data_IF_352813843570
#
_entry.id   IF_352813843570
#
_cell.length_a   1.000
_cell.length_b   1.000
_cell.length_c   1.000
_cell.angle_alpha   90.00
_cell.angle_beta   90.00
_cell.angle_gamma   90.00
#
_symmetry.space_group_name_H-M   'P 1'
#
loop_
_entity.id
_entity.type
_entity.pdbx_description
1 polymer ?
#
# COMPACT_ATOMS: atom_id res chain seq x y z
N UNK A 1 45.21 54.32 14.67
CA UNK A 1 44.62 54.24 13.58
C UNK A 1 43.81 54.84 12.82
N UNK A 2 43.47 55.89 12.07
CA UNK A 2 42.14 56.38 11.65
C UNK A 2 41.73 56.03 10.48
N UNK A 3 40.76 55.21 10.15
CA UNK A 3 40.22 55.31 9.05
C UNK A 3 39.22 56.09 8.16
N UNK A 4 39.86 57.05 7.40
CA UNK A 4 39.24 58.04 6.65
C UNK A 4 37.53 57.28 5.40
N UNK A 5 36.61 57.93 5.78
CA UNK A 5 35.61 57.57 4.64
C UNK A 5 35.72 57.85 3.38
N UNK A 6 35.35 57.16 2.34
CA UNK A 6 35.55 57.32 1.29
C UNK A 6 34.08 57.95 0.61
N UNK A 7 34.47 58.81 -0.64
CA UNK A 7 33.67 59.67 -1.04
C UNK A 7 32.57 59.35 -1.61
N UNK A 8 30.67 59.55 -1.39
CA UNK A 8 29.92 59.17 -2.37
C UNK A 8 30.11 59.98 -3.43
N UNK A 9 29.89 59.01 -5.03
CA UNK A 9 29.74 59.91 -6.44
C UNK A 9 28.19 59.87 -6.29
N UNK A 10 27.57 60.74 -6.72
CA UNK A 10 26.45 61.61 -6.88
C UNK A 10 26.15 60.79 -8.38
N UNK A 11 24.63 60.41 -8.57
CA UNK A 11 24.59 60.08 -9.70
C UNK A 11 24.29 60.88 -11.37
N UNK A 12 24.48 60.54 -12.29
CA UNK A 12 23.96 61.30 -13.64
C UNK A 12 22.86 62.03 -13.72
N UNK A 13 22.44 63.17 -14.14
CA UNK A 13 20.82 63.72 -14.79
C UNK A 13 20.31 63.07 -16.09
N UNK A 14 20.61 61.96 -16.07
CA UNK A 14 20.37 61.13 -17.47
C UNK A 14 19.31 59.75 -17.49
N UNK A 15 19.02 59.12 -16.74
CA UNK A 15 18.67 57.82 -15.99
C UNK A 15 16.89 58.07 -15.67
N UNK A 16 16.78 59.34 -15.41
CA UNK A 16 15.37 59.12 -14.96
C UNK A 16 13.78 59.59 -16.35
N UNK A 17 14.53 59.66 -17.29
CA UNK A 17 13.94 60.09 -18.53
C UNK A 17 13.80 59.01 -19.24
N UNK A 18 14.60 58.30 -19.61
CA UNK A 18 14.76 56.95 -20.04
C UNK A 18 13.65 55.79 -19.49
N UNK A 19 13.54 56.16 -18.05
CA UNK A 19 13.30 54.66 -17.22
C UNK A 19 11.30 55.18 -17.26
N UNK A 20 10.50 56.48 -17.71
CA UNK A 20 9.87 57.44 -17.52
C UNK A 20 9.22 56.75 -19.17
N UNK A 21 10.36 56.82 -20.03
CA UNK A 21 9.56 56.73 -21.33
C UNK A 21 9.36 54.80 -21.68
N UNK A 22 10.18 54.10 -20.84
CA UNK A 22 10.11 52.70 -20.98
C UNK A 22 8.86 52.15 -20.10
N UNK A 23 8.59 52.52 -18.70
CA UNK A 23 7.41 52.68 -17.83
C UNK A 23 6.16 52.75 -18.76
N UNK A 24 5.97 53.65 -19.60
CA UNK A 24 4.61 54.48 -20.40
C UNK A 24 4.62 53.42 -21.68
N UNK A 25 5.92 52.67 -22.15
CA UNK A 25 5.58 51.83 -23.65
C UNK A 25 5.11 50.27 -22.71
N UNK A 26 5.74 50.46 -21.26
CA UNK A 26 5.00 48.60 -20.86
C UNK A 26 3.76 48.62 -20.74
N UNK A 27 3.21 49.93 -19.72
CA UNK A 27 1.56 50.25 -19.71
C UNK A 27 0.88 50.41 -20.91
N UNK A 28 1.62 50.65 -22.06
CA UNK A 28 0.45 50.46 -23.39
C UNK A 28 0.14 49.37 -23.84
N UNK A 29 1.36 48.47 -23.74
CA UNK A 29 1.35 46.79 -23.93
C UNK A 29 0.43 46.37 -22.96
N UNK A 30 -0.22 46.92 -22.30
CA UNK A 30 -0.76 46.13 -21.62
C UNK A 30 -1.78 45.88 -21.35
N UNK A 31 -2.49 46.70 -22.09
CA UNK A 31 -3.97 47.08 -22.09
C UNK A 31 -4.90 46.66 -23.45
N UNK A 32 -3.76 45.78 -24.64
CA UNK A 32 -4.56 45.40 -25.47
C UNK A 32 -4.27 43.94 -25.49
N UNK A 33 -4.24 42.93 -24.07
CA UNK A 33 -4.25 41.52 -24.31
C UNK A 33 -5.17 40.99 -22.97
N UNK A 34 -6.20 41.88 -22.55
CA UNK A 34 -7.32 41.23 -22.25
C UNK A 34 -8.57 41.49 -22.69
N UNK A 35 -8.81 40.69 -23.41
CA UNK A 35 -10.53 40.03 -24.00
C UNK A 35 -10.20 38.60 -24.87
N UNK A 36 -9.42 37.73 -24.10
CA UNK A 36 -9.82 36.68 -24.11
C UNK A 36 -10.56 35.88 -22.82
N UNK A 37 -11.96 35.87 -23.62
CA UNK A 37 -12.72 35.59 -22.25
C UNK A 37 -12.51 33.90 -22.62
N UNK A 38 -11.31 33.55 -21.41
CA UNK A 38 -11.48 31.82 -21.25
C UNK A 38 -12.98 32.00 -20.46
N UNK A 39 -13.63 31.18 -21.40
CA UNK A 39 -14.25 29.85 -20.53
C UNK A 39 -13.53 29.24 -20.00
N UNK A 40 -13.94 29.28 -18.36
CA UNK A 40 -13.32 28.54 -17.61
C UNK A 40 -14.15 27.69 -17.60
N UNK A 41 -14.12 26.36 -18.34
CA UNK A 41 -14.80 24.87 -18.30
C UNK A 41 -14.48 24.56 -16.52
N UNK A 42 -15.42 25.30 -16.06
CA UNK A 42 -15.54 24.76 -14.79
C UNK A 42 -15.49 23.44 -14.31
N UNK A 43 -14.39 22.69 -14.64
CA UNK A 43 -14.77 20.96 -14.31
C UNK A 43 -15.15 21.02 -13.11
N UNK A 44 -16.42 20.52 -13.43
CA UNK A 44 -17.46 20.15 -12.11
C UNK A 44 -16.48 19.14 -11.43
N UNK A 45 -16.73 18.47 -10.17
CA UNK A 45 -15.29 17.05 -9.56
C UNK A 45 -16.49 16.43 -10.36
N UNK A 46 -16.08 15.46 -10.69
CA UNK A 46 -16.29 14.05 -11.53
C UNK A 46 -17.07 13.15 -10.72
N UNK A 47 -16.64 13.53 -9.51
CA UNK A 47 -17.20 12.83 -8.16
C UNK A 47 -18.87 12.21 -8.29
N UNK A 48 -19.87 13.47 -8.77
CA UNK A 48 -20.83 13.85 -8.98
C UNK A 48 -21.79 13.05 -9.88
N UNK A 49 -20.77 12.80 -11.23
CA UNK A 49 -20.96 12.77 -12.76
C UNK A 49 -21.72 10.95 -11.98
N UNK A 50 -23.43 10.91 -12.74
CA UNK A 50 -23.68 8.98 -12.49
C UNK A 50 -23.14 8.88 -13.94
N UNK A 51 -22.49 7.42 -13.96
CA UNK A 51 -21.96 6.10 -14.97
C UNK A 51 -23.17 6.16 -15.95
N UNK A 52 -23.14 6.24 -17.04
CA UNK A 52 -23.82 6.32 -18.50
C UNK A 52 -23.91 4.58 -18.51
N UNK A 53 -22.91 3.91 -17.95
CA UNK A 53 -23.22 2.58 -18.80
C UNK A 53 -23.46 1.19 -17.26
N UNK A 54 -22.50 0.15 -17.06
CA UNK A 54 -22.18 -0.58 -15.77
C UNK A 54 -21.35 -0.46 -15.12
N UNK A 55 -21.29 -0.34 -13.67
CA UNK A 55 -20.77 0.39 -12.58
C UNK A 55 -19.78 -0.70 -12.82
N UNK A 56 -18.59 -0.09 -12.35
CA UNK A 56 -17.28 -0.93 -12.49
C UNK A 56 -16.05 -0.90 -11.16
N UNK A 57 -16.14 -1.98 -10.62
CA UNK A 57 -15.34 -1.88 -9.46
C UNK A 57 -14.24 -2.18 -9.89
N UNK A 58 -12.75 -1.82 -9.60
CA UNK A 58 -11.35 -1.36 -9.76
C UNK A 58 -10.48 -2.35 -9.01
N UNK A 59 -9.45 -2.70 -9.55
CA UNK A 59 -8.38 -3.27 -8.34
C UNK A 59 -7.03 -3.16 -9.56
N UNK A 60 -6.37 -2.42 -8.27
CA UNK A 60 -5.22 -2.16 -8.38
C UNK A 60 -3.84 -2.44 -7.19
N UNK A 61 -2.98 -3.09 -7.72
CA UNK A 61 -1.48 -3.87 -7.30
C UNK A 61 -1.12 -5.04 -8.56
N UNK A 62 0.36 -4.95 -8.06
CA UNK A 62 0.70 -5.77 -9.21
C UNK A 62 0.36 -7.18 -9.20
N UNK A 63 0.28 -7.14 -10.75
CA UNK A 63 -0.25 -8.31 -11.69
C UNK A 63 1.08 -8.63 -12.44
N UNK A 64 1.64 -8.13 -12.40
CA UNK A 64 3.21 -8.56 -13.32
C UNK A 64 4.13 -8.38 -12.35
N UNK A 65 5.69 -8.88 -12.78
CA UNK A 65 6.74 -8.35 -12.27
C UNK A 65 6.95 -9.31 -11.03
N UNK A 66 7.84 -9.35 -9.74
CA UNK A 66 8.53 -10.23 -8.77
C UNK A 66 7.52 -10.97 -7.87
N UNK A 67 6.60 -9.52 -7.83
CA UNK A 67 5.62 -9.68 -6.56
C UNK A 67 4.02 -9.80 -6.84
N UNK A 68 4.07 -10.29 -8.26
CA UNK A 68 2.71 -10.33 -8.46
C UNK A 68 1.75 -11.24 -8.11
N UNK A 69 2.23 -12.66 -7.41
CA UNK A 69 1.33 -13.43 -7.01
C UNK A 69 0.58 -12.57 -5.42
N UNK A 70 1.36 -11.63 -4.59
CA UNK A 70 0.52 -11.01 -3.33
C UNK A 70 -0.98 -10.17 -4.14
N UNK A 71 0.06 -9.63 -5.38
CA UNK A 71 -1.50 -8.87 -6.11
C UNK A 71 -2.31 -9.67 -6.83
N UNK A 72 -2.18 -10.99 -7.41
CA UNK A 72 -3.21 -12.41 -8.18
C UNK A 72 -3.89 -12.69 -6.66
N UNK A 73 -3.29 -12.83 -5.70
CA UNK A 73 -3.78 -13.17 -4.69
C UNK A 73 -5.37 -12.61 -4.11
N UNK A 74 -5.60 -10.84 -4.21
CA UNK A 74 -6.07 -10.15 -3.67
C UNK A 74 -7.09 -9.93 -4.92
N UNK A 75 -6.46 -10.06 -6.12
CA UNK A 75 -7.42 -9.54 -7.34
C UNK A 75 -8.25 -11.28 -7.26
N UNK A 76 -7.78 -11.97 -7.02
CA UNK A 76 -8.51 -13.35 -6.84
C UNK A 76 -9.88 -13.24 -5.82
N UNK A 77 -9.33 -12.39 -4.77
CA UNK A 77 -10.86 -12.19 -3.75
C UNK A 77 -12.18 -11.19 -4.26
N UNK A 78 -11.37 -10.45 -4.91
CA UNK A 78 -11.97 -9.54 -5.76
C UNK A 78 -13.20 -9.66 -6.70
N UNK A 79 -12.32 -10.78 -7.44
CA UNK A 79 -13.35 -11.14 -8.67
C UNK A 79 -14.02 -12.35 -8.22
N UNK A 80 -14.25 -13.17 -7.27
CA UNK A 80 -14.16 -14.15 -6.68
C UNK A 80 -16.00 -13.36 -5.34
N UNK A 81 -15.55 -12.22 -4.99
CA UNK A 81 -16.73 -11.85 -4.68
C UNK A 81 -17.68 -11.34 -5.11
N UNK A 82 -17.29 -10.50 -7.13
CA UNK A 82 -18.21 -9.93 -7.61
C UNK A 82 -19.16 -11.20 -8.44
N UNK A 83 -18.06 -12.45 -8.85
CA UNK A 83 -18.85 -13.32 -9.10
C UNK A 83 -19.97 -13.94 -8.55
N UNK A 84 -20.14 -14.27 -6.97
CA UNK A 84 -20.66 -14.67 -5.90
C UNK A 84 -22.22 -13.21 -5.79
N UNK A 85 -21.59 -12.17 -5.40
CA UNK A 85 -22.92 -10.77 -5.93
C UNK A 85 -23.91 -11.06 -7.21
N UNK A 86 -22.92 -10.83 -8.40
CA UNK A 86 -23.66 -11.15 -9.73
C UNK A 86 -24.61 -12.03 -9.62
N UNK A 87 -24.20 -13.47 -9.32
CA UNK A 87 -25.23 -14.88 -9.59
C UNK A 87 -26.31 -14.65 -8.39
N UNK A 88 -26.37 -13.81 -7.52
CA UNK A 88 -26.86 -13.18 -6.51
C UNK A 88 -27.84 -12.25 -6.67
N UNK A 89 -27.35 -11.24 -7.51
CA UNK A 89 -27.90 -10.56 -7.75
C UNK A 89 -28.09 -10.19 -9.41
N UNK A 90 -28.78 -10.82 -10.01
CA UNK A 90 -29.17 -10.93 -11.63
C UNK A 90 -29.11 -9.22 -12.65
N UNK A 91 -29.99 -8.95 -11.82
CA UNK A 91 -30.52 -7.44 -12.60
C UNK A 91 -29.70 -6.16 -11.90
N UNK A 92 -28.70 -6.54 -11.08
CA UNK A 92 -27.66 -5.38 -10.94
C UNK A 92 -27.17 -5.33 -11.96
N UNK A 93 -26.91 -3.25 -12.09
CA UNK A 93 -25.93 -2.87 -12.97
C UNK A 93 -24.44 -2.80 -12.98
N UNK A 94 -24.01 -3.83 -13.16
CA UNK A 94 -22.61 -4.00 -12.51
C UNK A 94 -21.59 -4.86 -14.00
N UNK A 95 -20.59 -4.32 -13.61
CA UNK A 95 -19.89 -5.09 -14.72
C UNK A 95 -19.48 -6.76 -14.08
N UNK A 96 -19.89 -7.40 -14.93
CA UNK A 96 -19.05 -8.67 -14.90
C UNK A 96 -17.30 -8.51 -14.65
N UNK A 97 -16.85 -8.13 -15.00
CA UNK A 97 -15.34 -8.22 -15.08
C UNK A 97 -14.89 -6.50 -14.43
N UNK A 98 -13.97 -7.37 -12.92
CA UNK A 98 -12.70 -6.29 -12.65
C UNK A 98 -12.48 -5.40 -13.44
N UNK A 99 -12.36 -4.27 -13.09
CA UNK A 99 -11.38 -3.06 -13.59
C UNK A 99 -10.28 -3.41 -13.11
N UNK A 100 -9.06 -4.01 -13.93
CA UNK A 100 -7.63 -4.68 -13.51
C UNK A 100 -6.63 -3.48 -14.00
N UNK A 101 -5.93 -3.07 -12.87
CA UNK A 101 -5.13 -2.11 -13.15
C UNK A 101 -3.93 -2.42 -12.40
N UNK A 102 -2.76 -2.96 -13.21
CA UNK A 102 -1.47 -3.41 -12.59
C UNK A 102 -0.44 -2.55 -12.98
N UNK A 103 0.01 -2.11 -11.41
CA UNK A 103 1.03 -0.80 -10.95
C UNK A 103 2.71 -1.88 -10.28
N UNK A 104 2.37 -2.92 -10.95
CA UNK A 104 3.73 -3.77 -10.59
C UNK A 104 4.43 -3.91 -9.27
N UNK A 105 3.65 -3.08 -7.97
CA UNK A 105 4.13 -3.04 -7.05
C UNK A 105 4.83 -1.54 -6.82
N UNK A 106 5.17 -1.00 -8.26
CA UNK A 106 5.66 0.05 -8.13
C UNK A 106 5.47 1.67 -8.26
N UNK A 107 5.82 2.44 -7.33
CA UNK A 107 5.43 4.00 -7.10
C UNK A 107 5.87 4.32 -8.61
N UNK A 108 6.40 4.13 -9.56
CA UNK A 108 6.71 5.14 -10.64
C UNK A 108 5.63 4.28 -11.75
N UNK A 109 5.22 2.86 -12.04
CA UNK A 109 4.30 2.93 -12.61
C UNK A 109 2.77 3.55 -11.66
N UNK A 110 3.16 3.26 -10.60
CA UNK A 110 1.36 3.52 -9.87
C UNK A 110 0.99 5.66 -10.28
N UNK A 111 1.96 6.14 -9.76
CA UNK A 111 1.23 7.63 -10.19
C UNK A 111 1.07 7.77 -11.63
N UNK A 112 1.60 7.25 -12.83
CA UNK A 112 1.15 7.44 -14.21
C UNK A 112 0.02 6.97 -14.46
N UNK A 113 -0.03 6.17 -14.15
CA UNK A 113 -1.37 4.93 -14.16
C UNK A 113 -2.67 5.60 -13.36
N UNK A 114 -2.78 6.14 -12.32
CA UNK A 114 -3.52 6.72 -11.44
C UNK A 114 -4.46 7.70 -11.77
N UNK A 115 -4.24 8.42 -13.03
CA UNK A 115 -5.18 9.45 -13.75
C UNK A 115 -5.82 8.65 -14.61
N UNK A 116 -5.61 7.33 -15.28
CA UNK A 116 -6.13 7.04 -16.25
C UNK A 116 -7.23 6.14 -15.60
N UNK A 117 -7.24 5.75 -14.46
CA UNK A 117 -8.30 5.08 -13.56
C UNK A 117 -9.30 6.30 -12.82
N UNK A 118 -8.74 7.26 -12.74
CA UNK A 118 -9.62 8.30 -11.95
C UNK A 118 -10.44 9.17 -13.36
N UNK A 119 -10.50 8.93 -14.91
CA UNK A 119 -10.76 9.52 -15.67
C UNK A 119 -12.06 8.35 -16.35
N UNK A 120 -11.89 6.91 -15.52
CA UNK A 120 -13.06 6.27 -16.07
C UNK A 120 -14.02 6.28 -15.23
N UNK A 121 -15.01 6.88 -15.90
CA UNK A 121 -16.25 7.45 -15.14
C UNK A 121 -17.16 6.14 -14.67
N UNK A 122 -16.76 5.23 -15.50
CA UNK A 122 -17.60 4.11 -14.86
C UNK A 122 -17.48 3.41 -13.79
N UNK A 123 -15.88 3.89 -13.30
CA UNK A 123 -14.93 3.02 -12.30
C UNK A 123 -15.52 4.10 -11.04
N UNK A 124 -16.40 3.63 -9.99
CA UNK A 124 -17.20 3.85 -8.54
C UNK A 124 -16.47 3.88 -7.56
N UNK A 125 -15.76 2.61 -7.59
CA UNK A 125 -15.05 2.04 -6.20
C UNK A 125 -13.78 1.38 -6.93
N UNK A 126 -12.40 1.32 -5.79
CA UNK A 126 -11.24 0.60 -5.94
C UNK A 126 -10.93 0.08 -5.33
N UNK A 127 -10.64 -1.28 -5.08
CA UNK A 127 -9.97 -2.19 -3.96
C UNK A 127 -8.73 -2.19 -4.31
N UNK A 128 -7.69 -1.62 -3.08
CA UNK A 128 -6.51 -1.38 -3.63
C UNK A 128 -6.20 0.46 -3.39
N UNK A 129 -4.89 0.77 -3.65
CA UNK A 129 -3.78 0.36 -3.92
C UNK A 129 -3.42 -0.90 -2.99
N UNK A 130 -2.53 -2.16 -3.54
CA UNK A 130 -2.11 -2.91 -2.60
C UNK A 130 -0.93 -2.66 -1.71
N UNK A 131 -0.10 -1.91 -2.58
CA UNK A 131 1.47 -1.27 -1.67
C UNK A 131 1.63 -0.62 -1.58
N UNK A 132 2.09 0.17 0.04
CA UNK A 132 2.14 1.42 0.32
C UNK A 132 2.85 2.53 -0.48
N UNK A 133 3.84 2.00 -0.57
CA UNK A 133 4.09 2.95 -2.02
C UNK A 133 3.36 3.49 -3.27
N UNK A 134 2.78 2.60 -3.90
CA UNK A 134 1.83 2.78 -4.77
C UNK A 134 0.30 3.48 -4.31
N UNK A 135 0.00 3.03 -2.74
CA UNK A 135 -0.82 4.30 -2.23
C UNK A 135 -0.61 5.35 -2.26
N UNK A 136 0.89 5.51 -1.89
CA UNK A 136 1.05 7.02 -1.44
C UNK A 136 1.03 8.03 -2.63
N UNK A 137 1.56 7.60 -3.96
CA UNK A 137 1.31 8.22 -4.85
C UNK A 137 0.37 8.60 -5.55
N UNK A 138 -0.97 7.02 -5.37
CA UNK A 138 -2.21 7.31 -6.32
C UNK A 138 -2.93 8.16 -5.42
N UNK A 139 -3.13 7.79 -4.56
CA UNK A 139 -4.42 8.67 -3.02
C UNK A 139 -4.71 10.69 -3.43
N UNK A 140 -3.65 11.25 -3.78
CA UNK A 140 -4.13 12.49 -4.22
C UNK A 140 -4.88 12.23 -5.35
N UNK A 141 -4.69 11.60 -6.40
CA UNK A 141 -5.23 11.56 -7.65
C UNK A 141 -6.77 11.22 -7.65
N UNK A 142 -6.76 9.89 -6.91
CA UNK A 142 -8.04 9.44 -6.03
C UNK A 142 -8.84 10.28 -5.49
N UNK A 143 -8.08 11.43 -4.71
CA UNK A 143 -8.61 11.83 -3.57
C UNK A 143 -9.97 12.99 -4.68
N UNK A 144 -8.95 13.68 -5.76
CA UNK A 144 -9.35 15.02 -6.57
C UNK A 144 -10.39 14.36 -7.60
N UNK A 145 -10.55 12.94 -7.72
CA UNK A 145 -11.82 12.39 -8.03
C UNK A 145 -12.72 11.77 -7.32
N UNK A 146 -12.81 12.05 -5.96
CA UNK A 146 -13.87 11.29 -5.39
C UNK A 146 -13.72 10.24 -5.47
N UNK A 147 -13.06 9.52 -5.85
CA UNK A 147 -12.83 7.51 -5.86
C UNK A 147 -12.62 6.64 -4.73
N UNK A 148 -13.95 6.76 -3.87
CA UNK A 148 -13.73 5.76 -2.56
C UNK A 148 -12.40 4.60 -2.98
N UNK A 149 -11.52 4.43 -2.56
CA UNK A 149 -10.60 3.77 -2.23
C UNK A 149 -10.73 2.34 -0.62
N UNK A 150 -10.80 0.86 -0.60
CA UNK A 150 -10.25 0.16 0.21
C UNK A 150 -9.09 -0.71 0.34
N UNK A 151 -8.00 -0.17 0.60
CA UNK A 151 -6.61 -0.75 0.41
C UNK A 151 -6.90 -2.59 1.37
N UNK A 152 -6.74 -3.48 0.61
CA UNK A 152 -6.65 -4.81 1.77
C UNK A 152 -5.65 -5.01 2.22
N UNK A 153 -4.19 -4.41 1.91
CA UNK A 153 -2.95 -4.76 2.49
C UNK A 153 -2.01 -3.92 2.79
N UNK A 154 -2.16 -2.39 1.87
CA UNK A 154 -1.10 -1.53 2.40
C UNK A 154 -1.13 -1.13 4.20
N UNK A 155 -0.10 -1.16 4.78
CA UNK A 155 -0.10 -1.38 5.76
C UNK A 155 0.63 0.08 6.35
N UNK A 156 1.41 0.52 6.19
CA UNK A 156 1.96 2.14 6.73
C UNK A 156 0.50 3.15 7.16
N UNK A 157 1.20 3.16 8.46
CA UNK A 157 0.61 4.16 9.02
C UNK A 157 0.29 5.22 8.34
N UNK A 158 1.23 6.47 7.79
CA UNK A 158 0.71 7.57 6.83
C UNK A 158 0.25 8.02 5.51
N UNK A 159 -0.17 6.68 5.14
CA UNK A 159 -1.19 6.78 3.91
C UNK A 159 -2.98 7.49 4.36
N UNK A 160 -3.22 7.41 5.19
CA UNK A 160 -4.58 8.28 5.31
C UNK A 160 -3.91 9.98 5.20
N UNK A 161 -2.95 10.26 5.63
CA UNK A 161 -2.54 11.95 5.27
C UNK A 161 -2.28 12.27 3.64
N UNK A 162 -2.70 10.97 2.46
CA UNK A 162 -2.41 11.70 1.58
C UNK A 162 -3.84 11.44 0.55
N UNK A 163 -4.96 11.62 1.48
CA UNK A 163 -6.53 11.56 0.96
C UNK A 163 -7.47 10.69 2.00
N UNK A 164 -7.29 10.80 3.23
CA UNK A 164 -8.48 10.50 4.32
C UNK A 164 -9.62 10.17 3.61
N UNK A 165 -10.23 11.26 2.98
CA UNK A 165 -11.50 12.03 2.73
C UNK A 165 -12.39 10.61 2.09
N UNK A 166 -11.15 9.85 1.12
CA UNK A 166 -11.14 8.43 0.10
C UNK A 166 -10.88 7.27 0.51
N UNK A 167 -10.41 7.79 1.68
CA UNK A 167 -9.35 5.88 1.48
C UNK A 167 -9.64 5.05 2.82
N UNK A 168 -9.53 4.01 2.63
CA UNK A 168 -10.06 3.08 3.78
C UNK A 168 -9.41 1.70 3.45
N UNK A 169 -9.22 1.39 4.62
CA UNK A 169 -8.03 -0.01 5.01
C UNK A 169 -8.64 -0.99 5.64
N UNK A 170 -8.64 -1.90 5.07
CA UNK A 170 -9.13 -3.78 5.72
C UNK A 170 -8.40 -4.35 6.79
N UNK A 171 -7.12 -3.71 7.36
CA UNK A 171 -6.16 -4.24 7.84
C UNK A 171 -5.78 -3.34 8.34
N UNK A 172 -5.07 -4.38 10.07
CA UNK A 172 -4.20 -3.48 10.66
C UNK A 172 -3.14 -2.73 10.15
N UNK A 173 -2.50 -1.49 10.67
CA UNK A 173 -1.60 -0.80 10.25
C UNK A 173 0.35 -1.57 10.84
N UNK A 174 1.32 -1.48 10.22
CA UNK A 174 2.48 -1.19 10.68
C UNK A 174 2.67 -1.27 12.40
N UNK A 175 1.73 0.05 13.13
CA UNK A 175 1.79 0.20 14.74
C UNK A 175 1.80 -0.74 15.33
N UNK A 176 0.65 -1.74 15.00
CA UNK A 176 0.22 -3.32 15.75
C UNK A 176 1.26 -4.15 14.82
N UNK A 177 1.90 -4.39 13.76
CA UNK A 177 2.57 -5.71 12.88
C UNK A 177 3.53 -5.73 13.76
N UNK A 178 4.80 -4.07 14.03
CA UNK A 178 5.59 -3.72 14.01
C UNK A 178 6.09 -4.73 15.74
N UNK A 179 5.53 -4.17 16.45
CA UNK A 179 5.15 -4.76 17.72
C UNK A 179 4.64 -6.51 18.29
N UNK A 180 3.89 -7.05 17.33
CA UNK A 180 3.61 -8.63 17.29
C UNK A 180 4.99 -9.06 16.78
N UNK A 181 5.33 -8.55 15.41
CA UNK A 181 6.97 -8.82 15.13
C UNK A 181 7.82 -9.35 16.11
N UNK A 182 8.04 -8.17 16.99
CA UNK A 182 8.68 -7.97 17.93
C UNK A 182 8.74 -9.01 19.07
N UNK A 183 7.51 -8.99 19.67
CA UNK A 183 7.07 -9.97 20.23
C UNK A 183 7.14 -11.65 19.76
N UNK A 184 6.77 -11.85 18.91
CA UNK A 184 6.69 -12.83 17.69
C UNK A 184 8.68 -13.19 18.03
N UNK A 185 9.86 -12.56 17.68
CA UNK A 185 11.08 -12.79 17.73
C UNK A 185 11.46 -13.12 19.19
N UNK A 186 11.15 -12.09 20.12
CA UNK A 186 11.05 -12.66 21.80
C UNK A 186 10.59 -13.69 22.43
N UNK A 187 9.67 -14.25 21.95
CA UNK A 187 9.02 -15.32 22.38
C UNK A 187 10.22 -16.75 22.15
N UNK A 188 11.20 -16.59 20.97
CA UNK A 188 11.43 -17.45 20.44
C UNK A 188 13.01 -17.56 20.92
N UNK A 189 13.22 -16.19 21.47
CA UNK A 189 14.59 -15.96 22.40
C UNK A 189 14.27 -15.09 22.99
N UNK A 190 14.28 -15.13 24.13
CA UNK A 190 14.17 -13.68 25.32
C UNK A 190 15.41 -12.91 25.50
N UNK A 191 16.74 -13.60 24.52
CA UNK A 191 17.69 -12.33 25.19
C UNK A 191 18.07 -12.31 23.03
N UNK A 192 17.55 -12.52 22.55
CA UNK A 192 17.45 -11.96 21.44
C UNK A 192 17.92 -10.65 20.74
N UNK A 193 19.23 -10.80 19.80
CA UNK A 193 19.87 -9.41 19.49
C UNK A 193 19.51 -9.32 18.08
N UNK A 194 19.06 -8.57 17.28
CA UNK A 194 18.14 -8.17 16.25
C UNK A 194 18.75 -7.28 15.49
N UNK A 195 19.51 -8.09 13.91
CA UNK A 195 19.35 -7.12 13.19
C UNK A 195 18.49 -6.39 12.01
N UNK A 196 18.33 -5.78 11.86
CA UNK A 196 17.43 -4.92 11.17
C UNK A 196 17.47 -4.66 9.63
N UNK A 197 17.05 -5.21 8.62
CA UNK A 197 17.37 -4.99 7.21
C UNK A 197 15.76 -4.42 6.44
N UNK A 198 16.13 -3.55 5.53
CA UNK A 198 14.49 -3.12 4.84
C UNK A 198 15.24 -3.09 3.33
N UNK A 199 14.22 -2.90 2.36
CA UNK A 199 14.53 -2.93 1.24
C UNK A 199 14.13 -1.34 0.82
N UNK A 200 13.82 -0.27 1.24
CA UNK A 200 13.75 0.50 1.13
C UNK A 200 12.46 1.55 0.81
N UNK A 201 12.10 0.26 0.75
CA UNK A 201 10.29 0.44 0.03
C UNK A 201 9.64 1.64 0.78
N UNK A 202 8.65 2.13 1.18
CA UNK A 202 7.34 3.08 2.05
C UNK A 202 6.97 1.78 2.57
N UNK A 203 6.65 0.72 2.05
CA UNK A 203 6.04 -0.04 3.81
C UNK A 203 7.53 -0.60 4.20
N UNK A 204 8.74 -0.97 3.36
CA UNK A 204 9.52 -1.98 4.14
C UNK A 204 10.09 -0.77 5.60
N UNK A 205 10.25 0.73 5.19
CA UNK A 205 10.58 2.16 6.16
C UNK A 205 9.75 1.66 7.01
N UNK A 206 8.48 1.73 6.80
CA UNK A 206 7.03 1.99 7.64
C UNK A 206 7.29 0.96 8.81
N UNK A 207 7.42 -0.17 8.38
CA UNK A 207 7.11 -1.63 9.67
C UNK A 207 8.64 -1.62 9.96
N UNK A 208 9.80 -1.80 9.55
CA UNK A 208 10.92 -1.48 10.31
C UNK A 208 11.40 -0.75 11.26
N UNK A 209 10.52 0.50 11.08
CA UNK A 209 10.31 1.68 12.31
C UNK A 209 9.92 1.54 13.19
N UNK A 210 8.74 0.89 13.40
CA UNK A 210 8.00 0.31 14.67
C UNK A 210 8.32 -0.80 15.32
N UNK A 211 8.85 -1.70 14.66
CA UNK A 211 9.75 -3.11 14.84
C UNK A 211 10.81 -2.63 15.77
N UNK A 212 11.64 -1.19 15.16
CA UNK A 212 13.07 -0.87 16.22
C UNK A 212 12.48 -0.34 17.16
N UNK A 213 11.29 0.54 17.43
CA UNK A 213 11.19 1.10 18.50
C UNK A 213 10.36 0.38 19.34
N UNK A 214 9.91 -1.07 19.48
CA UNK A 214 9.35 -2.11 20.09
C UNK A 214 10.08 -2.92 20.73
N UNK A 215 11.97 -3.43 19.12
CA UNK A 215 12.70 -3.79 20.04
C UNK A 215 13.63 -3.25 21.00
N UNK A 216 13.19 -2.16 21.56
CA UNK A 216 14.42 -0.88 21.74
C UNK A 216 15.73 -2.07 23.03
N UNK A 217 16.99 -1.55 22.74
CA UNK A 217 18.36 -2.01 23.38
C UNK A 217 18.15 -3.26 22.83
N UNK A 218 17.53 -4.40 21.90
CA UNK A 218 17.96 -5.47 21.45
C UNK A 218 18.63 -5.11 19.81
N UNK A 219 18.27 -4.48 19.14
CA UNK A 219 18.96 -3.89 17.92
C UNK A 219 20.22 -3.74 18.44
N UNK A 220 20.98 -4.22 17.08
CA UNK A 220 22.57 -4.77 17.12
C UNK A 220 23.15 -4.36 15.92
N UNK A 221 22.09 -4.32 15.00
CA UNK A 221 22.49 -3.30 13.91
C UNK A 221 21.38 -3.10 12.76
N UNK A 222 21.79 -2.44 11.72
CA UNK A 222 21.06 -2.12 10.58
C UNK A 222 21.34 -2.20 9.23
N UNK A 223 20.65 -2.59 8.49
CA UNK A 223 21.00 -1.70 7.01
C UNK A 223 20.21 -1.90 6.11
N UNK A 224 20.06 -1.46 4.75
CA UNK A 224 18.96 -1.17 3.34
C UNK A 224 19.85 -2.10 2.48
N UNK A 225 19.01 -3.00 1.44
CA UNK A 225 19.11 -3.38 0.50
C UNK A 225 17.92 -2.72 -0.62
N UNK A 226 18.17 -2.22 -0.82
CA UNK A 226 17.48 -1.68 -2.24
C UNK A 226 16.44 -2.41 -2.70
N UNK A 227 15.13 -2.61 -3.33
CA UNK A 227 14.36 -3.13 -3.58
C UNK A 227 15.02 -3.76 -5.40
N UNK A 228 15.45 -4.84 -5.71
CA UNK A 228 16.28 -5.55 -6.94
C UNK A 228 17.63 -5.92 -6.32
N UNK A 229 17.83 -5.83 -5.20
CA UNK A 229 19.01 -6.45 -4.64
C UNK A 229 19.02 -8.25 -4.83
N UNK A 230 20.04 -8.53 -5.52
CA UNK A 230 20.00 -9.90 -5.56
C UNK A 230 21.47 -10.45 -4.49
N UNK A 231 22.44 -9.17 -4.14
CA UNK A 231 23.83 -10.09 -3.23
C UNK A 231 23.54 -9.49 -2.01
N UNK A 232 23.42 -10.51 -1.27
CA UNK A 232 23.72 -9.78 -0.05
C UNK A 232 24.69 -9.57 1.24
N UNK A 233 26.19 -10.38 -0.02
CA UNK A 233 27.04 -10.86 1.23
C UNK A 233 27.90 -9.30 2.08
N UNK A 234 27.56 -8.38 1.77
CA UNK A 234 27.88 -7.13 2.37
C UNK A 234 27.25 -7.29 3.53
N UNK A 235 25.56 -7.41 3.37
CA UNK A 235 24.59 -7.47 4.71
C UNK A 235 24.97 -8.58 5.54
N UNK A 236 25.17 -10.07 5.00
CA UNK A 236 25.60 -11.22 5.85
C UNK A 236 26.61 -10.63 6.42
N UNK A 237 27.80 -10.03 5.97
CA UNK A 237 29.09 -10.26 6.52
C UNK A 237 28.72 -8.88 7.98
N UNK A 238 28.01 -7.98 7.70
CA UNK A 238 27.53 -6.87 9.04
C UNK A 238 26.53 -7.25 9.87
N UNK A 239 26.06 -8.37 9.54
CA UNK A 239 24.70 -9.35 10.09
C UNK A 239 25.71 -10.11 11.56
N UNK A 240 26.44 -11.19 11.06
CA UNK A 240 27.87 -11.91 11.34
C UNK A 240 29.00 -10.75 12.27
N UNK A 241 29.43 -9.95 12.01
CA UNK A 241 30.28 -8.77 12.64
C UNK A 241 29.21 -8.70 14.05
N UNK A 242 27.64 -8.16 13.78
CA UNK A 242 27.06 -7.54 15.15
C UNK A 242 26.81 -8.79 15.75
N UNK A 243 26.72 -10.17 15.54
CA UNK A 243 26.83 -11.18 16.89
C UNK A 243 25.32 -11.22 16.94
N UNK A 244 24.58 -11.02 15.96
CA UNK A 244 23.11 -10.98 16.11
C UNK A 244 22.46 -12.40 16.31
N UNK A 245 21.61 -12.93 16.20
CA UNK A 245 20.61 -13.82 17.04
C UNK A 245 19.61 -14.39 15.80
N UNK A 246 19.24 -13.17 15.79
CA UNK A 246 17.70 -12.90 15.01
C UNK A 246 18.20 -11.37 13.80
N UNK A 247 17.84 -12.11 12.67
CA UNK A 247 17.31 -10.71 11.83
C UNK A 247 16.05 -10.60 11.40
N UNK A 248 15.42 -9.12 11.43
CA UNK A 248 14.17 -8.79 10.44
C UNK A 248 14.56 -8.35 9.34
N UNK A 249 13.96 -9.03 8.68
CA UNK A 249 13.38 -8.35 7.22
C UNK A 249 12.24 -7.10 6.71
N UNK A 250 12.33 -6.30 6.78
CA UNK A 250 11.28 -5.46 6.01
C UNK A 250 11.09 -5.43 4.93
N UNK A 251 10.45 -6.21 4.20
CA UNK A 251 10.40 -6.23 2.46
C UNK A 251 9.57 -7.56 1.91
N UNK A 252 9.39 -7.48 0.72
CA UNK A 252 8.84 -8.70 -0.24
C UNK A 252 9.28 -9.89 -0.45
N UNK A 253 8.58 -11.11 -0.55
CA UNK A 253 8.71 -12.23 -0.79
C UNK A 253 9.90 -12.47 -1.78
N UNK A 254 9.65 -11.82 -3.02
CA UNK A 254 11.04 -12.61 -4.05
C UNK A 254 12.21 -12.22 -3.65
N UNK A 255 12.98 -11.06 -3.30
CA UNK A 255 14.36 -10.61 -2.50
C UNK A 255 13.92 -11.41 -0.94
N UNK A 256 13.42 -11.33 0.23
CA UNK A 256 13.57 -12.04 0.97
C UNK A 256 13.93 -13.56 1.15
N UNK A 257 13.25 -14.29 0.18
CA UNK A 257 13.95 -15.28 -0.48
C UNK A 257 15.58 -15.55 -0.61
N UNK A 258 15.97 -14.64 -1.77
CA UNK A 258 17.67 -14.60 -1.92
C UNK A 258 18.20 -14.56 -0.55
N UNK A 259 17.59 -13.91 0.02
CA UNK A 259 18.46 -12.80 1.64
C UNK A 259 18.63 -14.56 2.37
N UNK A 260 17.56 -15.11 2.40
CA UNK A 260 17.55 -15.87 3.58
C UNK A 260 18.24 -16.94 3.11
N UNK A 261 17.91 -17.43 1.68
CA UNK A 261 19.34 -18.81 1.25
C UNK A 261 20.47 -17.94 1.27
N UNK A 262 21.12 -17.05 1.62
CA UNK A 262 22.26 -16.82 1.12
C UNK A 262 22.72 -16.21 2.30
N UNK A 263 21.92 -15.82 3.21
CA UNK A 263 22.33 -16.09 4.75
C UNK A 263 22.38 -17.83 5.12
N UNK A 264 21.81 -18.69 5.05
CA UNK A 264 21.98 -19.86 5.35
C UNK A 264 23.03 -20.74 4.84
N UNK A 265 22.89 -20.68 3.62
CA UNK A 265 24.48 -20.95 2.56
C UNK A 265 26.10 -20.28 3.05
N UNK A 266 25.85 -18.68 3.65
CA UNK A 266 26.51 -18.82 4.42
C UNK A 266 26.90 -19.11 5.83
N UNK A 267 26.52 -20.56 6.42
CA UNK A 267 26.22 -21.13 7.32
C UNK A 267 25.64 -20.65 8.77
N UNK A 268 25.19 -19.47 8.51
CA UNK A 268 24.56 -19.02 9.41
C UNK A 268 23.16 -19.43 9.96
N UNK A 269 22.77 -20.21 11.01
CA UNK A 269 21.55 -20.28 11.64
C UNK A 269 20.80 -19.71 12.48
N UNK A 270 21.15 -18.19 12.61
CA UNK A 270 19.90 -17.30 12.95
C UNK A 270 18.69 -17.23 13.06
N UNK A 271 17.55 -17.09 13.90
CA UNK A 271 16.49 -16.64 13.16
C UNK A 271 16.27 -15.71 12.18
N UNK A 272 15.32 -15.93 11.36
CA UNK A 272 15.12 -15.08 9.94
C UNK A 272 13.49 -14.66 10.43
N UNK A 273 12.93 -13.82 10.40
CA UNK A 273 11.79 -12.83 10.55
C UNK A 273 11.11 -12.04 10.13
N UNK A 274 10.10 -12.19 9.51
CA UNK A 274 10.00 -11.22 8.60
C UNK A 274 8.13 -10.79 8.21
N UNK A 275 7.79 -9.43 7.74
CA UNK A 275 5.98 -9.16 8.11
C UNK A 275 5.83 -9.67 7.06
N UNK A 276 4.07 -9.04 6.06
CA UNK A 276 2.94 -9.74 5.66
C UNK A 276 3.70 -9.82 4.21
N UNK A 277 4.58 -8.80 3.89
CA UNK A 277 4.97 -8.59 2.39
C UNK A 277 5.80 -9.69 1.83
N UNK A 278 6.70 -10.40 2.90
CA UNK A 278 7.24 -12.22 2.94
C UNK A 278 5.93 -13.19 2.87
N UNK A 279 4.89 -13.12 3.21
CA UNK A 279 3.79 -14.23 3.72
C UNK A 279 3.42 -14.61 2.66
N UNK A 280 3.96 -15.41 1.67
CA UNK A 280 3.64 -15.77 0.32
C UNK A 280 4.21 -17.49 0.27
N UNK A 281 3.37 -18.35 -0.40
CA UNK A 281 3.63 -19.43 -0.90
C UNK A 281 5.18 -19.62 -1.87
N UNK A 282 5.23 -18.03 -2.69
CA UNK A 282 6.30 -18.40 -3.00
C UNK A 282 7.79 -18.24 -3.01
N UNK A 283 7.63 -17.55 -1.77
CA UNK A 283 8.75 -17.09 -0.27
C UNK A 283 8.98 -18.55 0.05
N UNK A 284 8.68 -19.39 0.21
CA UNK A 284 8.98 -20.96 0.59
C UNK A 284 9.66 -21.34 -0.61
N UNK A 285 8.62 -21.44 -1.73
CA UNK A 285 9.27 -22.35 -3.21
C UNK A 285 10.38 -21.73 -3.35
N UNK A 286 10.83 -20.65 -3.16
CA UNK A 286 11.98 -19.60 -3.78
C UNK A 286 13.19 -20.04 -2.74
N UNK A 287 12.96 -20.06 -1.63
CA UNK A 287 14.24 -20.10 -0.29
C UNK A 287 13.97 -21.66 -0.09
N UNK A 288 12.91 -22.50 -0.73
CA UNK A 288 13.27 -23.79 -0.38
C UNK A 288 13.49 -24.58 1.20
N UNK A 289 14.52 -25.35 1.46
CA UNK A 289 14.68 -25.92 2.75
C UNK A 289 15.46 -24.22 3.61
N UNK A 290 16.21 -23.44 3.13
CA UNK A 290 16.08 -21.85 3.70
C UNK A 290 15.28 -21.12 4.20
N UNK A 291 13.95 -21.75 4.05
CA UNK A 291 12.45 -20.65 4.37
C UNK A 291 12.43 -21.20 5.68
N UNK A 292 12.65 -22.88 5.86
CA UNK A 292 12.32 -23.38 7.24
C UNK A 292 12.94 -22.69 8.67
N UNK A 293 12.08 -23.00 9.02
CA UNK A 293 12.00 -22.14 10.52
C UNK A 293 11.30 -20.83 10.60
N UNK A 294 11.35 -19.73 9.01
CA UNK A 294 11.29 -18.45 9.56
C UNK A 294 9.66 -18.15 9.88
N UNK A 295 9.86 -16.64 10.54
CA UNK A 295 8.58 -16.21 11.49
C UNK A 295 8.33 -15.28 10.71
N UNK A 296 6.53 -15.42 10.21
CA UNK A 296 6.19 -14.01 9.55
C UNK A 296 5.14 -13.44 10.27
N UNK A 297 4.63 -12.48 10.32
CA UNK A 297 3.63 -11.97 10.86
C UNK A 297 2.76 -11.09 9.88
N UNK A 298 1.30 -10.99 9.76
CA UNK A 298 0.99 -10.10 9.20
C UNK A 298 -0.99 -9.91 9.57
N UNK A 299 -1.63 -8.80 9.57
CA UNK A 299 -2.80 -8.15 9.97
C UNK A 299 -3.82 -8.76 9.36
N UNK A 300 -3.46 -10.13 8.94
CA UNK A 300 -4.53 -11.05 7.64
C UNK A 300 -5.14 -12.73 7.90
N UNK A 301 -6.15 -13.09 7.94
CA UNK A 301 -6.49 -14.31 8.38
C UNK A 301 -6.51 -14.85 6.73
N UNK A 302 -5.87 -16.65 6.69
CA UNK A 302 -6.00 -17.24 5.45
C UNK A 302 -7.27 -17.48 5.49
N UNK A 303 -7.43 -16.93 4.30
CA UNK A 303 -9.42 -17.34 3.11
C UNK A 303 -9.76 -18.94 3.80
N UNK A 304 -8.57 -19.73 3.52
CA UNK A 304 -8.86 -21.61 4.40
C UNK A 304 -9.70 -21.34 5.61
N UNK A 305 -9.01 -20.42 6.77
CA UNK A 305 -9.43 -20.12 8.21
C UNK A 305 -10.62 -19.26 8.48
N UNK A 306 -10.69 -18.26 7.19
CA UNK A 306 -11.90 -17.21 7.69
C UNK A 306 -13.33 -18.49 6.85
N UNK A 307 -12.81 -19.23 6.11
CA UNK A 307 -14.21 -19.75 5.38
C UNK A 307 -14.04 -20.88 4.55
N UNK A 308 -13.99 -22.39 4.99
CA UNK A 308 -13.40 -23.27 4.14
C UNK A 308 -14.30 -23.40 3.19
N UNK A 309 -15.77 -23.36 3.41
CA UNK A 309 -16.39 -23.54 2.48
C UNK A 309 -16.24 -22.80 1.03
N UNK A 310 -16.19 -20.97 1.54
CA UNK A 310 -15.58 -20.49 0.19
C UNK A 310 -14.45 -20.38 -0.35
N UNK A 311 -13.44 -21.40 0.15
CA UNK A 311 -11.89 -21.32 -0.10
C UNK A 311 -11.86 -22.62 -1.24
N UNK A 312 -12.78 -23.97 -0.68
CA UNK A 312 -13.48 -24.84 -1.97
C UNK A 312 -14.22 -24.11 -2.85
N UNK A 313 -14.74 -23.55 -3.20
CA UNK A 313 -15.79 -22.96 -3.97
C UNK A 313 -14.48 -22.00 -4.53
N UNK A 314 -13.88 -21.47 -4.34
CA UNK A 314 -13.12 -20.81 -4.98
C UNK A 314 -11.87 -21.17 -5.75
N UNK A 315 -11.47 -22.07 -5.08
CA UNK A 315 -10.80 -23.33 -6.21
C UNK A 315 -11.41 -23.82 -6.76
N UNK A 316 -12.13 -24.30 -6.59
CA UNK A 316 -13.44 -25.18 -8.05
C UNK A 316 -13.34 -23.75 -9.28
N UNK A 317 -13.35 -22.92 -8.79
CA UNK A 317 -13.59 -21.86 -10.18
C UNK A 317 -11.88 -21.62 -10.47
N UNK A 318 -10.96 -22.36 -10.37
CA UNK A 318 -9.69 -21.95 -10.95
C UNK A 318 -9.24 -20.93 -10.33
N UNK A 319 -9.46 -20.22 -9.29
CA UNK A 319 -8.68 -19.36 -8.22
C UNK A 319 -8.35 -19.85 -7.06
N UNK A 320 -7.26 -19.63 -6.79
CA UNK A 320 -6.48 -20.08 -5.71
C UNK A 320 -6.49 -19.02 -4.71
N UNK A 321 -6.65 -19.19 -3.19
CA UNK A 321 -6.99 -18.41 -2.05
C UNK A 321 -5.10 -17.87 -1.57
N UNK A 322 -4.86 -17.02 -1.28
CA UNK A 322 -3.40 -16.48 -0.74
C UNK A 322 -3.14 -15.76 0.20
N UNK A 323 -2.29 -15.05 0.75
CA UNK A 323 -2.28 -13.70 1.79
C UNK A 323 -3.28 -12.71 1.18
N UNK A 324 -3.77 -12.02 1.68
CA UNK A 324 -5.28 -11.04 1.50
C UNK A 324 -6.08 -10.87 0.49
N UNK A 325 -6.21 -12.85 0.38
CA UNK A 325 -7.35 -13.01 -0.36
C UNK A 325 -8.87 -12.76 0.56
N UNK A 326 -9.01 -12.61 1.75
CA UNK A 326 -9.64 -12.33 2.69
C UNK A 326 -9.96 -11.31 2.78
N UNK A 327 -9.28 -10.38 2.92
CA UNK A 327 -9.15 -8.39 3.34
C UNK A 327 -9.86 -8.38 1.31
N UNK A 328 -9.58 -8.35 0.55
CA UNK A 328 -9.59 -8.07 -0.59
C UNK A 328 -11.19 -8.93 -1.17
N UNK A 329 -11.85 -9.41 -0.68
CA UNK A 329 -12.87 -10.48 -1.09
C UNK A 329 -14.21 -9.16 0.35
N UNK A 330 -13.82 -9.13 1.33
CA UNK A 330 -14.39 -8.17 2.45
C UNK A 330 -14.55 -6.61 1.68
N UNK A 331 -13.53 -6.34 1.37
CA UNK A 331 -13.16 -5.07 1.05
C UNK A 331 -14.14 -4.77 -0.29
N UNK A 332 -14.43 -5.47 -1.19
CA UNK A 332 -15.11 -5.66 -2.62
C UNK A 332 -16.58 -6.71 -1.89
N UNK A 333 -16.58 -6.98 -1.17
CA UNK A 333 -18.34 -7.07 -1.18
C UNK A 333 -19.18 -5.73 0.03
N UNK A 334 -17.83 -5.11 0.68
CA UNK A 334 -18.46 -3.74 1.29
C UNK A 334 -19.29 -2.72 0.25
N UNK A 335 -17.88 -2.49 -1.09
CA UNK A 335 -18.65 -1.46 -1.96
C UNK A 335 -19.97 -2.60 -2.55
N UNK A 336 -19.72 -3.15 -2.73
CA UNK A 336 -21.25 -4.28 -3.59
C UNK A 336 -22.20 -3.77 -2.65
N UNK A 337 -22.28 -4.20 -1.15
CA UNK A 337 -23.35 -3.33 -0.68
C UNK A 337 -23.66 -2.12 -0.58
N UNK A 338 -22.80 -1.73 -0.59
CA UNK A 338 -23.13 -0.20 -1.16
C UNK A 338 -23.80 -0.01 -2.65
N UNK A 339 -23.54 -0.65 -3.48
CA UNK A 339 -24.22 -0.52 -4.91
C UNK A 339 -25.37 -1.14 -4.70
N UNK A 340 -25.67 -2.44 -4.02
CA UNK A 340 -26.79 -2.88 -3.78
C UNK A 340 -27.94 -2.04 -2.80
N UNK A 341 -27.58 -1.24 -2.21
CA UNK A 341 -28.43 -0.43 -1.72
C UNK A 341 -28.63 1.39 -2.44
N UNK A 342 -28.30 0.95 -3.84
CA UNK A 342 -28.57 2.14 -4.17
C UNK A 342 -27.84 3.26 -4.54
N UNK A 343 -26.12 2.96 -4.32
CA UNK A 343 -25.24 4.18 -4.24
C UNK A 343 -24.55 3.91 -5.58
N UNK A 344 -25.01 4.64 -6.86
CA UNK A 344 -24.27 4.50 -7.85
C UNK A 344 -23.01 5.37 -8.34
N UNK A 345 -22.84 6.50 -7.83
CA UNK A 345 -22.12 8.08 -7.64
C UNK A 345 -20.93 7.78 -6.81
N UNK A 346 -19.68 7.56 -7.06
CA UNK A 346 -18.47 7.64 -6.49
C UNK A 346 -18.64 8.30 -4.91
N UNK A 347 -19.63 9.84 -4.77
CA UNK A 347 -19.48 10.34 -3.47
C UNK A 347 -20.52 9.55 -2.55
N UNK A 348 -21.61 8.49 -3.57
CA UNK A 348 -22.60 8.04 -2.45
C UNK A 348 -22.01 7.18 -1.64
N UNK A 349 -21.46 6.30 -2.60
CA UNK A 349 -20.25 5.49 -2.26
C UNK A 349 -19.68 5.01 -1.46
N UNK A 350 -18.42 6.51 -1.35
CA UNK A 350 -17.51 6.67 -0.66
C UNK A 350 -18.77 7.30 0.90
N UNK A 351 -19.54 8.03 0.81
CA UNK A 351 -20.42 8.24 2.00
C UNK A 351 -20.99 7.04 2.46
N UNK A 352 -21.38 5.95 1.97
CA UNK A 352 -21.96 4.55 2.39
C UNK A 352 -20.52 3.88 3.36
N UNK A 353 -19.68 3.85 2.62
CA UNK A 353 -18.31 2.83 3.14
C UNK A 353 -17.84 3.76 4.43
N UNK A 354 -17.73 4.79 4.83
CA UNK A 354 -17.74 6.07 5.95
C UNK A 354 -18.32 5.73 6.71
N UNK A 355 -19.43 5.25 6.89
CA UNK A 355 -20.39 5.44 7.53
C UNK A 355 -21.43 4.15 7.94
N UNK A 356 -21.55 3.18 7.30
CA UNK A 356 -22.33 2.52 7.72
C UNK A 356 -20.64 0.63 8.03
N UNK A 357 -21.33 -0.13 8.38
CA UNK A 357 -20.11 -1.36 8.41
C UNK A 357 -20.81 -2.61 7.88
N UNK A 358 -19.79 -3.24 7.38
CA UNK A 358 -19.84 -4.55 6.58
C UNK A 358 -19.83 -5.64 7.38
N UNK A 359 -19.96 -6.63 7.52
CA UNK A 359 -19.88 -8.00 8.61
C UNK A 359 -19.14 -9.10 7.42
N UNK A 360 -17.36 -9.01 7.41
CA UNK A 360 -17.05 -9.36 6.59
C UNK A 360 -16.34 -11.05 7.12
N UNK A 361 -15.60 -11.68 6.76
CA UNK A 361 -15.16 -13.03 6.90
C UNK A 361 -13.92 -12.59 7.65
N UNK A 362 -12.92 -11.92 7.35
CA UNK A 362 -11.96 -11.71 8.36
C UNK A 362 -12.15 -10.65 9.78
N UNK A 363 -13.25 -9.72 9.41
CA UNK A 363 -13.86 -8.81 10.84
C UNK A 363 -14.55 -8.21 10.10
N UNK A 364 -15.59 -7.54 11.03
CA UNK A 364 -16.16 -6.34 10.52
C UNK A 364 -15.31 -5.26 10.20
N UNK A 365 -15.85 -4.53 9.24
CA UNK A 365 -15.27 -3.44 8.71
C UNK A 365 -15.78 -2.66 8.84
N UNK A 366 -15.58 -1.37 9.94
CA UNK A 366 -16.01 -0.45 10.35
C UNK A 366 -15.08 0.70 10.22
N UNK A 367 -14.65 1.81 9.72
CA UNK A 367 -13.94 2.66 9.81
C UNK A 367 -14.15 3.70 10.35
N UNK A 368 -13.03 4.50 11.08
CA UNK A 368 -13.27 5.60 11.73
C UNK A 368 -13.10 6.93 10.99
N UNK A 369 -12.77 7.94 11.54
CA UNK A 369 -12.37 9.67 10.64
C UNK A 369 -10.70 9.16 10.04
N UNK A 370 -10.19 8.36 9.89
CA UNK A 370 -8.85 8.18 9.56
C UNK A 370 -8.98 7.03 8.63
N UNK A 371 -10.05 6.30 7.92
CA UNK A 371 -10.21 5.06 7.43
C UNK A 371 -9.98 3.96 7.69
N UNK A 372 -9.58 3.88 9.25
CA UNK A 372 -8.75 2.61 10.21
C UNK A 372 -9.65 1.60 10.29
N UNK A 373 -9.73 0.47 10.80
CA UNK A 373 -10.26 -0.58 11.04
C UNK A 373 -9.76 -0.53 12.46
N UNK A 374 -10.70 -1.12 13.17
CA UNK A 374 -10.46 -1.82 14.69
C UNK A 374 -10.76 -3.35 14.71
N UNK A 375 -10.48 -3.55 15.67
CA UNK A 375 -11.05 -5.25 16.15
C UNK A 375 -10.49 -6.13 15.14
N UNK A 376 -8.94 -6.26 15.09
CA UNK A 376 -8.46 -7.50 14.15
C UNK A 376 -7.36 -7.26 15.18
N UNK A 377 -6.82 -8.70 14.72
CA UNK A 377 -5.60 -9.60 15.46
C UNK A 377 -4.11 -9.46 14.42
N UNK A 378 -3.15 -9.30 14.81
CA UNK A 378 -1.75 -9.17 13.72
C UNK A 378 -1.25 -10.98 14.40
N UNK A 379 -1.99 -11.63 13.56
CA UNK A 379 -1.41 -12.98 13.23
C UNK A 379 0.30 -13.59 12.75
N UNK A 380 0.53 -14.76 13.68
CA UNK A 380 2.22 -15.17 13.35
C UNK A 380 2.04 -16.28 12.48
N UNK A 381 3.12 -16.40 11.86
CA UNK A 381 3.07 -17.77 11.03
C UNK A 381 4.89 -17.98 11.44
N UNK A 382 4.77 -19.45 10.65
CA UNK A 382 6.11 -20.32 10.75
C UNK A 382 6.32 -21.02 9.37
N UNK A 383 7.26 -20.88 8.50
CA UNK A 383 7.27 -22.12 7.66
C UNK A 383 7.88 -23.28 8.23
N UNK A 384 7.32 -24.24 8.27
CA UNK A 384 7.55 -25.78 9.02
C UNK A 384 7.49 -26.92 7.76
N UNK A 385 7.84 -27.26 7.48
CA UNK A 385 8.00 -28.96 6.45
C UNK A 385 7.76 -27.79 5.04
N UNK A 386 8.49 -27.20 4.81
CA UNK A 386 8.23 -26.54 3.64
C UNK A 386 6.69 -25.79 3.42
N UNK A 387 5.90 -25.40 4.18
CA UNK A 387 4.48 -24.52 4.04
C UNK A 387 4.70 -23.47 4.89
N UNK A 388 3.87 -22.70 5.03
CA UNK A 388 3.31 -21.83 6.14
C UNK A 388 2.38 -22.08 6.87
N UNK A 389 2.39 -22.34 7.98
CA UNK A 389 1.67 -22.72 9.23
C UNK A 389 1.11 -21.46 10.01
N UNK A 390 0.11 -21.24 10.28
CA UNK A 390 -0.92 -20.26 11.19
C UNK A 390 -0.31 -21.10 12.44
N UNK A 391 0.47 -19.80 13.69
CA UNK A 391 0.40 -19.57 15.19
C UNK A 391 -0.67 -19.62 15.79
N UNK A 392 -1.83 -18.29 14.88
CA UNK A 392 -2.80 -17.48 15.54
C UNK A 392 -2.08 -16.19 15.60
N UNK A 393 -3.06 -15.54 16.87
CA UNK A 393 -3.24 -14.11 16.94
C UNK A 393 -1.62 -14.00 18.29
N UNK A 394 -0.76 -12.87 17.77
CA UNK A 394 0.38 -12.34 18.69
C UNK A 394 -0.29 -11.30 19.30
N UNK A 395 -0.40 -12.10 20.78
CA UNK A 395 -0.62 -10.98 22.13
C UNK A 395 0.45 -10.18 22.83
#
# INVERSE_FOLDING_TARGET
MRLLPLPFSSPCPGTQEQERQYMKKIVSAIATVALVVGTAVAVAPAANAACSGKLKIAYQGPLTGPEAALGINELNGVKFALKKFLAANKTANVDPKVYEVDDQGDPAVAGPIAPKVAAEECVVALVGPAYSGASKVSLPVYLSAGLSIITPSATNPTLPSFGKEIFHRAVLTDDYQGPAAARLIVSKNKNAKVFLVNDASDYAVGLQKTVDITLAGRVVGKDVTPNGTTDFTATIAKIKKSKATAVFYSGYFSQAAVFVKQLRDSGSKITFASGDGTLDDQFVKLARKSAEGALLTAPAIPFETASPKLAAEMTKMGMKPGVYTTESYDAANFFLDAIKAGNTTRASINKYVSTKSHKGLSKALKFDAEGEVSGADVNGFIVKNGKLVLLGAIK
#
